data_IF_263236873958
#
_entry.id   IF_263236873958
#
_cell.length_a   1.000
_cell.length_b   1.000
_cell.length_c   1.000
_cell.angle_alpha   90.00
_cell.angle_beta   90.00
_cell.angle_gamma   90.00
#
_symmetry.space_group_name_H-M   'P 1'
#
loop_
_entity.id
_entity.type
_entity.pdbx_description
1 polymer ?
#
# COMPACT_ATOMS: atom_id res chain seq x y z
N UNK A 1 -5.28 3.88 5.27
CA UNK A 1 -5.99 2.86 4.44
C UNK A 1 -6.90 2.40 4.68
N UNK A 2 -8.33 2.31 4.27
CA UNK A 2 -9.63 2.05 4.75
C UNK A 2 -9.78 0.64 4.26
N UNK A 3 -10.54 -0.28 4.76
CA UNK A 3 -11.26 -1.86 4.25
C UNK A 3 -11.90 -1.40 3.23
N UNK A 4 -11.70 -2.87 2.37
CA UNK A 4 -12.34 -2.49 1.09
C UNK A 4 -12.08 -3.49 -0.07
N UNK A 5 -11.57 -4.78 0.42
CA UNK A 5 -11.06 -5.87 -0.30
C UNK A 5 -10.46 -5.95 -1.59
N UNK A 6 -10.46 -5.98 -2.71
CA UNK A 6 -10.36 -6.11 -4.00
C UNK A 6 -9.97 -3.94 -4.02
N UNK A 7 -11.30 -3.66 -3.75
CA UNK A 7 -11.19 -2.04 -3.66
C UNK A 7 -10.03 -1.31 -3.35
N UNK A 8 -9.01 -1.87 -1.86
CA UNK A 8 -7.87 -1.19 -1.87
C UNK A 8 -7.16 -1.49 -2.66
N UNK A 9 -6.76 -1.54 -3.84
CA UNK A 9 -5.46 -1.72 -4.56
C UNK A 9 -5.61 0.07 -5.49
N UNK A 10 -6.99 0.33 -5.46
CA UNK A 10 -7.05 1.56 -6.12
C UNK A 10 -6.49 2.79 -4.65
N UNK A 11 -6.65 2.61 -3.58
CA UNK A 11 -5.96 3.06 -2.23
C UNK A 11 -4.12 3.60 -3.11
N UNK A 12 -3.71 2.18 -3.19
CA UNK A 12 -2.50 1.96 -3.29
C UNK A 12 -1.51 3.36 -4.56
N UNK A 13 -2.88 2.64 -5.88
CA UNK A 13 -2.46 3.63 -6.49
C UNK A 13 -2.57 5.26 -6.69
N UNK A 14 -3.83 5.54 -5.79
CA UNK A 14 -3.50 6.96 -5.44
C UNK A 14 -2.24 6.98 -4.67
N UNK A 15 -1.78 6.40 -3.80
CA UNK A 15 -1.11 6.70 -3.01
C UNK A 15 0.41 6.68 -3.97
N UNK A 16 0.48 6.20 -5.32
CA UNK A 16 1.50 6.42 -6.33
C UNK A 16 1.45 7.39 -7.21
N UNK A 17 0.33 7.35 -7.13
CA UNK A 17 -0.04 9.31 -7.83
C UNK A 17 0.40 9.97 -7.26
N UNK A 18 0.09 10.60 -5.75
CA UNK A 18 0.53 11.34 -5.33
C UNK A 18 1.88 11.58 -4.72
N UNK A 19 3.08 10.32 -4.53
CA UNK A 19 3.98 10.09 -4.37
C UNK A 19 4.68 11.04 -5.85
N UNK A 20 4.39 10.60 -7.12
CA UNK A 20 4.36 11.16 -7.99
C UNK A 20 4.46 12.42 -7.95
N UNK A 21 3.21 12.93 -8.04
CA UNK A 21 2.90 14.63 -7.92
C UNK A 21 3.83 15.04 -6.87
N UNK A 22 4.54 14.43 -5.63
CA UNK A 22 5.09 15.10 -4.47
C UNK A 22 6.60 15.19 -5.36
N UNK A 23 7.08 14.47 -6.29
CA UNK A 23 8.20 14.13 -6.74
C UNK A 23 9.22 13.44 -5.56
N UNK A 24 8.48 12.45 -5.05
CA UNK A 24 8.92 11.82 -4.05
C UNK A 24 9.75 10.77 -4.76
N UNK A 25 10.14 10.22 -5.68
CA UNK A 25 9.91 9.33 -6.60
C UNK A 25 11.25 8.55 -6.57
N UNK A 26 12.51 9.24 -5.85
CA UNK A 26 13.55 9.14 -5.01
C UNK A 26 13.16 8.39 -4.08
N UNK A 27 12.73 8.13 -3.48
CA UNK A 27 11.28 7.74 -1.68
C UNK A 27 11.12 6.29 -2.10
N UNK A 28 12.06 5.36 -2.23
CA UNK A 28 11.65 3.71 -2.42
C UNK A 28 10.67 3.31 -1.34
N UNK A 29 10.64 3.45 -0.36
CA UNK A 29 9.91 3.29 1.13
C UNK A 29 9.06 4.44 1.38
N UNK A 30 7.67 3.77 1.30
CA UNK A 30 6.51 4.58 2.24
C UNK A 30 6.52 5.08 3.62
N UNK A 31 7.76 4.04 4.27
CA UNK A 31 7.80 4.09 5.68
C UNK A 31 9.31 5.29 6.21
N UNK A 32 10.10 5.95 4.79
CA UNK A 32 10.66 6.37 5.19
C UNK A 32 10.16 8.61 5.15
N UNK A 33 9.01 8.32 4.64
CA UNK A 33 8.17 9.43 4.56
C UNK A 33 6.54 10.17 5.33
N UNK A 34 6.17 8.36 6.08
CA UNK A 34 5.37 8.72 7.01
C UNK A 34 5.50 8.03 7.99
N UNK A 35 5.61 8.80 9.14
CA UNK A 35 5.91 8.68 10.69
C UNK A 35 4.98 7.60 11.49
N UNK A 36 3.76 7.43 10.46
CA UNK A 36 2.93 6.58 11.28
C UNK A 36 1.53 6.45 9.67
N UNK A 37 1.41 4.95 9.74
CA UNK A 37 0.97 4.59 8.68
C UNK A 37 0.02 3.65 9.62
N UNK A 38 -1.75 3.69 9.15
CA UNK A 38 -2.57 3.08 9.75
C UNK A 38 -3.94 2.45 8.50
N UNK A 39 -4.45 1.85 9.04
CA UNK A 39 -5.55 0.96 8.29
C UNK A 39 -6.11 -0.13 9.02
N UNK A 40 -7.56 -0.43 8.53
CA UNK A 40 -8.50 -1.25 9.36
C UNK A 40 -9.08 -2.32 7.83
N UNK A 41 -9.13 -3.70 8.37
CA UNK A 41 -9.60 -4.43 7.32
C UNK A 41 -8.43 -5.02 6.29
N UNK A 42 -8.63 -5.09 5.10
CA UNK A 42 -7.21 -4.98 4.31
C UNK A 42 -6.65 -3.96 4.23
N UNK A 43 -7.03 -2.79 4.61
CA UNK A 43 -6.28 -1.56 4.61
C UNK A 43 -4.89 -1.91 5.88
N UNK A 44 -5.25 -2.67 6.89
CA UNK A 44 -4.15 -2.87 8.06
C UNK A 44 -3.44 -3.85 7.06
N UNK A 45 -3.19 -5.02 6.20
CA UNK A 45 -2.39 -5.73 6.06
C UNK A 45 -1.57 -5.14 5.12
N UNK A 46 -2.08 -3.77 4.12
CA UNK A 46 -1.43 -2.42 3.43
C UNK A 46 -0.32 -2.05 4.19
N UNK A 47 -0.97 -1.55 5.23
CA UNK A 47 -0.03 -0.67 6.57
C UNK A 47 0.65 -1.55 6.92
N UNK A 48 0.76 -3.03 7.32
CA UNK A 48 1.69 -3.93 7.80
C UNK A 48 2.95 -3.99 6.34
N UNK A 49 2.88 -4.32 5.22
CA UNK A 49 3.18 -4.39 4.47
C UNK A 49 4.25 -3.56 4.34
N UNK A 50 4.02 -1.95 3.83
CA UNK A 50 4.63 -0.75 4.02
C UNK A 50 5.12 -0.24 5.16
N UNK A 51 4.94 -0.55 6.45
CA UNK A 51 5.55 0.14 7.55
C UNK A 51 6.38 -0.90 8.30
N UNK A 52 5.97 -1.67 8.76
CA UNK A 52 6.53 -3.31 8.80
C UNK A 52 7.34 -3.91 8.49
N UNK A 53 6.99 -4.75 7.04
CA UNK A 53 7.90 -4.82 6.04
C UNK A 53 8.97 -4.20 5.15
N UNK A 54 8.41 -2.82 5.60
CA UNK A 54 9.30 -2.09 4.66
C UNK A 54 9.83 -2.27 2.91
N UNK A 55 8.56 -2.81 2.65
CA UNK A 55 7.80 -2.86 1.58
C UNK A 55 7.96 -1.68 0.62
N UNK A 56 7.88 -1.84 -0.65
CA UNK A 56 7.61 -0.28 -1.45
C UNK A 56 6.19 -0.57 -2.23
N UNK A 57 6.09 0.55 -2.69
CA UNK A 57 4.83 0.73 -3.10
C UNK A 57 4.08 -0.09 -4.09
N UNK A 58 5.48 -0.65 -5.30
CA UNK A 58 5.27 -1.52 -6.40
C UNK A 58 5.04 -3.14 -5.74
N UNK A 59 5.66 -3.35 -5.00
CA UNK A 59 6.04 -4.58 -4.61
C UNK A 59 4.75 -5.12 -3.60
N UNK A 60 4.05 -4.00 -2.53
CA UNK A 60 3.14 -4.16 -1.87
C UNK A 60 1.99 -4.05 -2.92
N UNK A 61 1.49 -3.85 -3.76
CA UNK A 61 1.22 -3.54 -5.03
C UNK A 61 0.49 -5.18 -5.48
N UNK A 62 1.92 -5.69 -6.17
CA UNK A 62 1.68 -7.01 -6.60
C UNK A 62 1.40 -7.88 -5.77
N UNK A 63 1.89 -8.32 -4.58
CA UNK A 63 2.05 -9.19 -3.05
C UNK A 63 0.27 -8.93 -2.75
N UNK A 64 -0.46 -7.74 -2.96
CA UNK A 64 -1.59 -7.37 -2.01
C UNK A 64 -2.74 -8.12 -3.48
N UNK A 65 -2.03 -7.97 -4.54
CA UNK A 65 -2.72 -8.99 -5.70
C UNK A 65 -3.27 -9.80 -6.16
N UNK A 66 -1.92 -10.14 -5.40
CA UNK A 66 -1.81 -11.87 -5.29
C UNK A 66 -2.35 -12.23 -4.10
N UNK A 67 -2.78 -11.94 -3.26
CA UNK A 67 -3.22 -11.98 -1.73
C UNK A 67 -5.01 -11.91 -2.14
N UNK A 68 -5.47 -11.24 -2.81
CA UNK A 68 -7.06 -10.48 -2.85
C UNK A 68 -7.02 -11.61 -4.28
N UNK A 69 -6.50 -12.15 -5.16
CA UNK A 69 -7.04 -13.37 -5.97
C UNK A 69 -7.02 -14.52 -5.48
N UNK A 70 -6.52 -15.19 -4.58
CA UNK A 70 -6.24 -15.97 -3.42
C UNK A 70 -7.66 -15.97 -2.73
N UNK A 71 -7.64 -15.14 -2.01
CA UNK A 71 -8.92 -14.77 -1.09
C UNK A 71 -10.07 -14.35 -1.62
N UNK A 72 -9.98 -13.84 -2.64
CA UNK A 72 -11.81 -13.33 -2.79
C UNK A 72 -11.85 -14.09 -4.41
N UNK A 73 -11.49 -15.36 -4.49
CA UNK A 73 -12.11 -16.30 -6.14
C UNK A 73 -13.13 -16.89 -5.40
#
# INVERSE_FOLDING_TARGET
>A
VDGGGVRSLSQLEIMRTLMHQLNWNEVKLPCERFDFMGGSGTGGLIAIMLARLRMSLDDTFDEFSTIVEQVYQ
#
